data_IF_950385110159
#
_entry.id   IF_950385110159
#
_cell.length_a   1.000
_cell.length_b   1.000
_cell.length_c   1.000
_cell.angle_alpha   90.00
_cell.angle_beta   90.00
_cell.angle_gamma   90.00
#
_symmetry.space_group_name_H-M   'P 1'
#
loop_
_entity.id
_entity.type
_entity.pdbx_description
1 polymer ?
#
# COMPACT_ATOMS: atom_id res chain seq x y z
N UNK A 1 16.97 9.27 3.13
CA UNK A 1 16.15 8.59 3.86
C UNK A 1 14.94 8.54 2.93
N UNK A 2 14.08 7.52 3.01
CA UNK A 2 13.44 7.30 1.39
C UNK A 2 11.65 7.98 2.67
N UNK A 3 11.14 9.23 1.98
CA UNK A 3 9.85 9.97 2.29
C UNK A 3 8.73 9.29 1.65
N UNK A 4 8.28 8.16 2.75
CA UNK A 4 7.02 7.15 2.24
C UNK A 4 5.80 7.92 2.21
N UNK A 5 5.82 9.25 2.91
CA UNK A 5 4.61 9.97 3.26
C UNK A 5 4.47 11.00 2.03
N UNK A 6 5.69 11.28 1.59
CA UNK A 6 5.57 12.42 0.03
C UNK A 6 5.58 11.14 -0.83
N UNK A 7 6.02 10.19 -1.23
CA UNK A 7 5.97 8.74 -1.93
C UNK A 7 4.54 8.64 -2.30
N UNK A 8 3.68 8.25 -0.87
CA UNK A 8 2.47 8.18 -0.92
C UNK A 8 1.50 9.31 -1.29
N UNK A 9 1.97 10.69 -1.40
CA UNK A 9 1.12 11.49 -2.19
C UNK A 9 0.96 11.61 -3.37
N UNK A 10 2.35 11.55 -3.85
CA UNK A 10 2.74 11.62 -5.22
C UNK A 10 2.02 10.90 -5.67
N UNK A 11 2.21 9.26 -5.30
CA UNK A 11 1.78 7.83 -5.94
C UNK A 11 0.06 8.24 -6.17
N UNK A 12 -0.76 8.61 -5.13
CA UNK A 12 -1.69 8.91 -5.00
C UNK A 12 -2.42 9.57 -6.46
N UNK A 13 -1.72 10.74 -6.33
CA UNK A 13 -1.99 11.93 -7.60
C UNK A 13 -1.90 11.20 -8.72
N UNK A 14 -0.63 10.40 -9.08
CA UNK A 14 -0.91 9.30 -10.35
C UNK A 14 -1.46 8.61 -10.62
N UNK A 15 -2.17 7.72 -10.06
CA UNK A 15 -2.99 6.86 -9.81
C UNK A 15 -4.63 7.56 -10.10
N UNK A 16 -4.85 8.94 -9.42
CA UNK A 16 -5.99 9.79 -10.07
C UNK A 16 -5.74 10.51 -11.42
N UNK A 17 -4.45 10.81 -12.34
CA UNK A 17 -4.13 11.42 -13.10
C UNK A 17 -4.13 10.46 -14.25
N UNK A 18 -3.77 9.19 -13.87
CA UNK A 18 -4.35 8.08 -14.54
C UNK A 18 -5.34 7.51 -14.64
N UNK A 19 -6.38 7.43 -13.99
CA UNK A 19 -7.98 7.37 -14.08
C UNK A 19 -8.90 8.15 -14.99
N UNK A 20 -9.58 7.74 -15.43
CA UNK A 20 -9.69 6.45 -16.17
C UNK A 20 -9.19 5.81 -17.27
N UNK A 21 -8.03 6.57 -18.15
CA UNK A 21 -7.40 6.86 -19.03
C UNK A 21 -6.09 5.70 -19.49
N UNK A 22 -5.34 5.20 -18.38
CA UNK A 22 -4.44 4.34 -18.31
C UNK A 22 -4.57 2.78 -17.12
N UNK A 23 -5.24 2.74 -17.41
CA UNK A 23 -5.99 1.39 -16.41
C UNK A 23 -4.87 0.65 -15.75
N UNK A 24 -4.28 0.11 -16.63
CA UNK A 24 -2.83 -0.85 -16.51
C UNK A 24 -1.98 -0.21 -15.38
N UNK A 25 -1.61 1.13 -15.53
CA UNK A 25 -1.08 2.50 -14.94
C UNK A 25 -1.48 2.93 -13.75
N UNK A 26 -2.74 3.27 -13.83
CA UNK A 26 -3.47 3.51 -12.53
C UNK A 26 -3.60 2.31 -11.64
N UNK A 27 -3.79 1.25 -11.58
CA UNK A 27 -3.48 -0.06 -10.73
C UNK A 27 -2.52 -0.58 -10.19
N UNK A 28 -1.35 -0.17 -10.86
CA UNK A 28 -0.21 -0.16 -10.10
C UNK A 28 0.31 0.39 -9.32
N UNK A 29 0.15 1.83 -9.98
CA UNK A 29 0.34 3.02 -9.11
C UNK A 29 -0.44 3.13 -7.79
N UNK A 30 -1.91 2.78 -8.08
CA UNK A 30 -2.67 2.68 -7.03
C UNK A 30 -2.20 1.60 -5.77
N UNK A 31 -1.51 0.19 -6.44
CA UNK A 31 -1.06 -0.51 -5.62
C UNK A 31 0.33 -0.31 -4.99
N UNK A 32 1.09 0.89 -5.93
CA UNK A 32 2.27 1.39 -5.36
C UNK A 32 1.69 2.61 -4.21
N UNK A 33 0.62 2.83 -4.35
CA UNK A 33 0.28 3.99 -3.78
C UNK A 33 0.12 3.94 -1.94
N UNK A 34 -0.73 2.31 -1.54
CA UNK A 34 -1.08 1.31 -0.39
C UNK A 34 -0.15 1.33 0.40
N UNK A 35 1.05 0.44 -0.69
CA UNK A 35 2.38 0.35 0.14
C UNK A 35 3.15 1.11 0.18
N UNK A 36 2.94 2.28 -0.33
CA UNK A 36 3.86 3.47 0.51
C UNK A 36 2.93 4.13 1.54
N UNK A 37 1.72 3.91 1.74
CA UNK A 37 1.18 4.27 2.94
C UNK A 37 1.48 3.70 3.97
N UNK A 38 0.95 1.92 3.63
CA UNK A 38 1.29 0.83 5.31
C UNK A 38 3.02 1.12 5.37
N UNK A 39 3.92 1.33 4.85
CA UNK A 39 5.61 1.68 5.12
C UNK A 39 5.42 2.86 5.74
N UNK A 40 4.60 4.07 5.64
CA UNK A 40 4.50 5.38 6.55
C UNK A 40 4.05 5.21 7.48
N UNK A 41 2.67 3.87 7.76
CA UNK A 41 2.24 3.91 9.07
C UNK A 41 2.91 3.10 9.79
N UNK A 42 3.99 2.06 9.43
CA UNK A 42 4.96 1.74 10.05
C UNK A 42 6.01 2.58 10.46
N UNK A 43 6.45 3.13 9.93
CA UNK A 43 7.68 4.54 10.45
C UNK A 43 6.72 5.26 11.24
N UNK A 44 5.73 5.52 11.96
CA UNK A 44 4.63 5.88 12.66
C UNK A 44 4.80 5.44 13.58
N UNK A 45 5.15 4.40 13.59
CA UNK A 45 5.41 3.26 14.70
C UNK A 45 6.38 3.43 15.50
N UNK A 46 7.60 3.97 15.20
CA UNK A 46 8.85 3.81 15.72
C UNK A 46 8.98 4.39 16.76
N UNK A 47 10.40 3.55 17.45
CA UNK A 47 10.66 4.21 19.12
C UNK A 47 10.76 5.68 18.84
N UNK A 48 10.63 6.53 20.35
CA UNK A 48 10.94 7.52 20.13
C UNK A 48 12.52 7.71 20.25
N UNK A 49 13.25 8.28 19.04
CA UNK A 49 14.48 8.75 18.68
C UNK A 49 14.92 7.39 17.44
N UNK A 50 14.22 6.51 17.12
CA UNK A 50 14.65 5.65 16.03
C UNK A 50 15.06 6.35 14.64
N UNK A 51 15.33 6.05 14.13
CA UNK A 51 15.76 6.75 12.26
C UNK A 51 14.69 6.13 11.66
N UNK A 52 13.66 6.75 11.47
CA UNK A 52 12.96 6.46 9.56
C UNK A 52 13.65 5.86 8.67
N UNK A 53 14.87 4.87 8.88
CA UNK A 53 15.50 3.99 7.74
C UNK A 53 15.11 2.52 8.19
N UNK A 54 14.97 1.55 7.35
CA UNK A 54 14.80 0.28 7.24
C UNK A 54 16.13 -0.23 7.84
N UNK A 55 16.11 -1.40 9.08
CA UNK A 55 17.01 -2.09 9.00
C UNK A 55 17.55 -3.25 8.17
N UNK A 56 18.89 -3.00 7.71
CA UNK A 56 19.45 -4.04 7.42
C UNK A 56 21.22 -4.23 7.63
N UNK A 57 22.01 -5.33 7.61
CA UNK A 57 22.61 -5.95 8.09
C UNK A 57 24.18 -4.98 8.50
N UNK A 58 23.93 -4.02 7.66
CA UNK A 58 25.13 -2.57 7.69
C UNK A 58 24.42 -1.25 8.44
N UNK A 59 23.25 -1.31 8.99
CA UNK A 59 22.85 -0.03 9.96
C UNK A 59 22.71 -0.49 10.86
N UNK A 60 22.38 0.46 11.88
CA UNK A 60 21.19 0.54 13.02
C UNK A 60 20.25 0.89 13.45
N UNK A 61 19.35 1.78 13.03
CA UNK A 61 17.98 2.47 12.86
C UNK A 61 17.44 2.49 14.27
N UNK A 62 18.12 1.72 15.08
CA UNK A 62 17.49 2.19 16.55
C UNK A 62 16.41 1.49 16.41
N UNK A 63 15.67 0.07 15.93
CA UNK A 63 14.86 -1.11 15.22
C UNK A 63 14.88 -2.04 14.36
N UNK A 64 14.62 -3.25 15.03
CA UNK A 64 14.97 -4.26 14.04
C UNK A 64 13.93 -4.48 13.15
N UNK A 65 13.11 -3.62 12.63
CA UNK A 65 11.86 -3.44 11.23
C UNK A 65 12.93 -3.46 10.03
N UNK A 66 12.39 -4.85 9.25
CA UNK A 66 12.91 -4.37 8.03
C UNK A 66 12.16 -4.10 6.80
N UNK A 67 12.60 -3.50 5.48
CA UNK A 67 11.99 -3.48 4.83
C UNK A 67 10.71 -4.46 4.18
N UNK A 68 9.82 -3.92 4.50
CA UNK A 68 8.32 -5.30 3.87
C UNK A 68 8.23 -5.49 2.05
N UNK A 69 9.05 -5.29 1.47
CA UNK A 69 9.49 -5.88 0.09
C UNK A 69 7.84 -4.34 -0.33
N UNK A 70 7.32 -5.56 -1.92
CA UNK A 70 5.96 -4.72 -2.43
C UNK A 70 4.61 -5.47 -1.78
N UNK A 71 4.73 -6.34 -0.72
CA UNK A 71 3.99 -7.39 -0.31
C UNK A 71 2.91 -6.68 0.86
N UNK A 72 1.83 -6.35 0.36
CA UNK A 72 0.98 -5.77 1.95
C UNK A 72 0.85 -6.46 2.90
N UNK A 73 1.10 -7.65 2.73
CA UNK A 73 1.53 -9.52 4.34
C UNK A 73 2.35 -9.10 5.04
N UNK A 74 3.10 -8.87 3.90
CA UNK A 74 4.86 -8.45 5.01
C UNK A 74 4.80 -7.13 5.54
N UNK A 75 4.16 -6.11 4.70
CA UNK A 75 3.63 -4.31 5.71
C UNK A 75 3.26 -4.77 6.74
N UNK A 76 1.92 -5.43 6.74
CA UNK A 76 1.44 -5.51 7.70
C UNK A 76 2.09 -6.72 8.98
N UNK A 77 2.74 -7.45 8.96
CA UNK A 77 3.68 -7.86 9.97
C UNK A 77 4.60 -6.91 10.63
N UNK A 78 4.65 -6.00 9.95
CA UNK A 78 5.32 -4.96 10.77
C UNK A 78 4.49 -3.55 11.22
N UNK A 79 3.18 -4.00 11.80
CA UNK A 79 2.51 -3.26 12.59
C UNK A 79 0.96 -4.44 13.00
N UNK A 80 1.19 -4.94 14.22
CA UNK A 80 0.52 -5.46 14.64
C UNK A 80 -0.96 -5.24 14.84
N UNK A 81 -0.79 -3.62 15.10
CA UNK A 81 -2.53 -3.74 16.05
C UNK A 81 -2.25 -2.84 14.44
N UNK A 82 -2.54 -2.36 13.16
CA UNK A 82 -3.19 -2.28 12.10
C UNK A 82 -3.51 -3.57 11.56
N UNK A 83 -2.27 -4.86 11.72
CA UNK A 83 -2.73 -5.93 11.43
C UNK A 83 -4.06 -6.63 11.96
N UNK A 84 -3.86 -6.49 13.08
CA UNK A 84 -5.50 -7.12 14.02
C UNK A 84 -6.73 -6.01 13.82
N UNK A 85 -6.55 -4.77 13.78
CA UNK A 85 -7.95 -4.19 12.58
C UNK A 85 -8.30 -4.98 11.69
N UNK A 86 -7.39 -5.14 10.62
CA UNK A 86 -7.86 -5.23 9.31
C UNK A 86 -8.24 -6.75 9.66
N UNK A 87 -7.75 -7.54 10.10
CA UNK A 87 -8.55 -8.72 10.64
C UNK A 87 -10.04 -8.90 11.15
N UNK A 88 -10.25 -7.70 11.63
CA UNK A 88 -11.68 -7.65 12.51
C UNK A 88 -12.65 -6.87 11.42
N UNK A 89 -12.61 -6.85 10.41
CA UNK A 89 -13.48 -6.37 9.11
C UNK A 89 -12.81 -7.07 7.90
N UNK A 90 -13.99 -7.98 7.38
CA UNK A 90 -13.39 -9.08 6.25
C UNK A 90 -13.27 -8.22 4.69
N UNK A 91 -14.48 -7.10 4.82
CA UNK A 91 -14.47 -6.37 4.01
C UNK A 91 -13.21 -5.72 3.30
N UNK A 92 -12.47 -5.04 4.32
CA UNK A 92 -11.20 -4.50 4.41
C UNK A 92 -9.97 -5.59 3.66
N UNK A 93 -9.79 -6.82 3.87
CA UNK A 93 -9.17 -7.99 3.59
C UNK A 93 -9.67 -7.89 1.86
N UNK A 94 -10.87 -7.97 1.90
CA UNK A 94 -10.94 -7.98 -0.13
C UNK A 94 -10.46 -6.93 -0.84
N UNK A 95 -10.81 -5.61 -0.05
CA UNK A 95 -10.02 -4.51 -0.61
C UNK A 95 -8.63 -4.54 -0.95
N UNK A 96 -7.66 -5.06 0.34
CA UNK A 96 -6.81 -5.10 0.25
C UNK A 96 -6.10 -6.46 -0.97
N UNK A 97 -6.63 -7.39 -0.58
CA UNK A 97 -6.53 -8.55 -2.50
C UNK A 97 -6.54 -7.84 -3.55
N UNK A 98 -8.10 -7.08 -3.65
CA UNK A 98 -7.90 -6.81 -4.82
C UNK A 98 -6.93 -5.45 -5.70
N UNK A 99 -7.00 -4.56 -4.77
CA UNK A 99 -6.07 -3.56 -4.75
C UNK A 99 -4.25 -4.44 -5.46
N UNK A 100 -4.36 -5.41 -4.22
CA UNK A 100 -2.77 -6.22 -4.50
C UNK A 100 -2.72 -6.61 -5.41
N UNK A 101 -3.97 -7.22 -5.85
CA UNK A 101 -3.57 -8.15 -7.07
C UNK A 101 -5.04 -7.77 -8.05
N UNK A 102 -4.75 -6.90 -8.70
CA UNK A 102 -5.41 -6.85 -9.74
C UNK A 102 -5.65 -7.92 -10.69
N UNK A 103 -6.48 -8.01 -11.49
CA UNK A 103 -7.08 -9.20 -12.51
C UNK A 103 -6.30 -10.60 -11.78
N UNK A 104 -6.31 -10.68 -10.58
CA UNK A 104 -5.44 -12.40 -9.99
C UNK A 104 -3.51 -11.75 -10.13
N UNK A 105 -3.53 -10.94 -10.65
CA UNK A 105 -2.02 -10.36 -10.79
C UNK A 105 -1.62 -8.94 -10.25
N UNK A 106 -0.58 -9.50 -9.70
CA UNK A 106 -0.03 -8.56 -8.04
C UNK A 106 0.90 -7.26 -9.18
N UNK A 107 0.21 -5.82 -8.30
CA UNK A 107 0.20 -4.92 -8.96
C UNK A 107 1.54 -4.26 -9.89
N UNK A 108 2.61 -4.99 -8.84
CA UNK A 108 4.58 -4.78 -9.85
C UNK A 108 4.16 -5.41 -10.77
N UNK A 109 3.81 -6.55 -11.19
CA UNK A 109 3.49 -7.67 -12.45
C UNK A 109 2.55 -7.28 -13.79
N UNK A 110 1.77 -6.25 -13.19
CA UNK A 110 0.65 -5.79 -14.48
C UNK A 110 1.01 -5.23 -15.38
N UNK A 111 2.54 -4.27 -15.05
CA UNK A 111 2.63 -3.96 -16.19
C UNK A 111 3.69 -4.64 -17.44
N UNK A 112 4.15 -6.12 -16.84
CA UNK A 112 4.66 -6.51 -17.70
C UNK A 112 4.05 -7.66 -18.63
N UNK A 113 2.23 -7.70 -18.52
CA UNK A 113 1.26 -8.66 -18.35
C UNK A 113 0.25 -8.72 -20.10
N UNK A 114 0.98 -7.10 -20.48
CA UNK A 114 0.35 -6.45 -21.51
C UNK A 114 -1.60 -7.12 -21.56
N UNK A 115 -1.59 -7.28 -20.29
CA UNK A 115 -3.69 -7.39 -19.86
C UNK A 115 -3.90 -5.87 -19.92
N UNK A 116 -4.98 -5.76 -20.58
CA UNK A 116 -5.57 -4.44 -20.17
C UNK A 116 -7.41 -4.78 -19.59
N UNK A 117 -7.19 -4.35 -18.67
CA UNK A 117 -8.98 -4.39 -17.50
C UNK A 117 -9.72 -3.78 -18.83
N UNK A 118 -11.47 -5.04 -18.64
CA UNK A 118 -12.25 -4.70 -18.93
C UNK A 118 -12.99 -3.39 -17.67
N UNK A 119 -14.10 -2.65 -18.07
CA UNK A 119 -14.89 -1.98 -17.22
C UNK A 119 -15.37 -2.28 -15.72
N UNK A 120 -15.91 -3.26 -15.53
CA UNK A 120 -16.01 -4.03 -14.26
C UNK A 120 -15.34 -4.17 -13.51
N UNK A 121 -14.08 -4.74 -14.48
CA UNK A 121 -12.74 -5.52 -13.09
C UNK A 121 -11.82 -4.12 -12.98
N UNK A 122 -11.78 -2.78 -13.49
CA UNK A 122 -11.32 -1.49 -13.55
C UNK A 122 -12.08 -0.91 -12.12
N UNK A 123 -13.49 -1.02 -12.34
CA UNK A 123 -14.56 -0.09 -11.63
C UNK A 123 -14.30 -1.18 -9.98
N UNK A 124 -14.37 -1.81 -9.83
CA UNK A 124 -14.37 -2.95 -8.93
C UNK A 124 -13.16 -2.80 -8.56
N UNK A 125 -11.85 -2.76 -9.10
CA UNK A 125 -10.78 -2.17 -8.36
C UNK A 125 -10.55 -0.67 -8.02
N UNK A 126 -11.41 0.32 -8.78
CA UNK A 126 -11.26 1.23 -8.53
C UNK A 126 -11.79 1.86 -7.02
N UNK A 127 -12.80 1.45 -7.04
CA UNK A 127 -13.84 1.25 -6.00
C UNK A 127 -12.99 0.86 -4.65
N UNK A 128 -12.84 -0.59 -4.91
CA UNK A 128 -11.89 -0.97 -3.36
C UNK A 128 -10.48 -0.30 -3.25
N UNK A 129 -9.75 0.10 -4.01
CA UNK A 129 -8.53 1.52 -4.18
C UNK A 129 -9.18 2.38 -2.78
N UNK A 130 -10.42 3.39 -3.45
CA UNK A 130 -10.66 4.53 -2.75
C UNK A 130 -11.37 4.35 -1.10
N UNK A 131 -11.98 3.09 -0.84
CA UNK A 131 -12.46 2.75 0.18
C UNK A 131 -11.14 2.14 1.19
N UNK A 132 -10.27 1.21 0.38
CA UNK A 132 -9.38 1.20 1.38
C UNK A 132 -8.32 2.51 1.81
N UNK A 133 -7.91 2.96 0.65
CA UNK A 133 -7.07 4.50 1.44
C UNK A 133 -7.70 5.11 2.19
N UNK A 134 -8.88 5.60 1.82
CA UNK A 134 -9.92 6.67 2.71
C UNK A 134 -10.02 5.92 4.69
N UNK A 135 -9.71 4.53 4.16
CA UNK A 135 -9.80 3.53 5.58
C UNK A 135 -8.73 3.86 6.04
N UNK A 136 -7.69 3.67 5.60
CA UNK A 136 -6.80 3.11 6.10
C UNK A 136 -5.82 4.82 6.58
N UNK A 137 -5.96 5.87 5.84
CA UNK A 137 -6.06 7.00 6.55
C UNK A 137 -6.71 7.18 7.81
N UNK A 138 -7.62 7.05 7.73
CA UNK A 138 -8.91 7.03 9.18
C UNK A 138 -7.90 6.12 10.36
N UNK A 139 -7.61 4.76 10.01
CA UNK A 139 -6.71 4.30 10.98
C UNK A 139 -4.99 4.82 11.58
N UNK A 140 -4.81 5.73 10.36
CA UNK A 140 -3.45 6.19 10.67
C UNK A 140 -3.78 7.39 12.06
N UNK A 141 -4.90 7.58 12.26
CA UNK A 141 -4.98 9.02 12.93
C UNK A 141 -5.65 8.38 14.02
N UNK A 142 -5.99 7.13 14.49
CA UNK A 142 -6.69 6.49 15.38
C UNK A 142 -5.97 5.52 16.32
N UNK A 143 -5.39 4.98 15.65
CA UNK A 143 -3.33 4.03 15.96
C UNK A 143 -2.64 4.74 17.05
#
# INVERSE_FOLDING_TARGET
MQDYQAAFMERHIDTQTLYPVRKVGAMHFGGVTIECLLKAMIFDTLPHGASREWKTKHNNPGHTIKNPGHKYSEALRGNDRLRSRIEMFPVVMEWLDTVENPMNQHFIDLRYSGLEPDDENYQLWFNSYQNLISWLQEQRNTL
#
